data_IF_981806077367
#
_entry.id   IF_981806077367
#
_cell.length_a   1.000
_cell.length_b   1.000
_cell.length_c   1.000
_cell.angle_alpha   90.00
_cell.angle_beta   90.00
_cell.angle_gamma   90.00
#
_symmetry.space_group_name_H-M   'P 1'
#
loop_
_entity.id
_entity.type
_entity.pdbx_description
1 polymer ?
#
# COMPACT_ATOMS: atom_id res chain seq x y z
N UNK A 1 0.04 -23.03 -5.33
CA UNK A 1 -0.46 -22.99 -4.31
C UNK A 1 -1.69 -21.69 -4.64
N UNK A 2 -2.99 -21.72 -4.42
CA UNK A 2 -3.70 -20.52 -4.90
C UNK A 2 -3.23 -18.80 -5.19
N UNK A 3 -2.17 -18.98 -4.03
CA UNK A 3 -2.28 -17.29 -4.40
C UNK A 3 -0.07 -17.20 -4.97
N UNK A 4 0.60 -17.61 -5.24
CA UNK A 4 1.26 -17.46 -5.59
C UNK A 4 1.98 -16.27 -6.47
N UNK A 5 1.10 -16.22 -7.27
CA UNK A 5 1.49 -15.23 -8.42
C UNK A 5 1.43 -13.39 -7.37
N UNK A 6 0.91 -13.53 -5.92
CA UNK A 6 0.26 -12.20 -6.16
C UNK A 6 0.81 -12.00 -4.63
N UNK A 7 1.46 -12.73 -4.04
CA UNK A 7 1.85 -12.57 -2.97
C UNK A 7 3.27 -12.36 -1.76
N UNK A 8 3.39 -11.50 -1.34
CA UNK A 8 4.53 -10.96 -0.54
C UNK A 8 5.68 -12.55 -0.92
N UNK A 9 6.58 -12.72 -0.62
CA UNK A 9 7.65 -13.93 -0.36
C UNK A 9 7.24 -14.49 1.08
N UNK A 10 7.35 -15.98 1.63
CA UNK A 10 7.88 -16.47 2.50
C UNK A 10 9.00 -16.04 3.11
N UNK A 11 9.36 -16.10 4.26
CA UNK A 11 10.28 -15.77 5.07
C UNK A 11 11.59 -16.87 4.77
N UNK A 12 11.04 -18.08 4.52
CA UNK A 12 12.21 -19.45 3.94
C UNK A 12 12.56 -19.03 2.90
N UNK A 13 11.92 -18.32 2.04
CA UNK A 13 12.46 -17.23 0.54
C UNK A 13 13.88 -16.03 0.73
N UNK A 14 13.67 -15.69 1.83
CA UNK A 14 14.11 -14.40 1.74
C UNK A 14 15.75 -14.54 1.56
N UNK A 15 16.32 -15.42 2.33
CA UNK A 15 17.25 -15.55 2.28
C UNK A 15 17.95 -15.61 0.81
N UNK A 16 17.58 -16.65 -0.23
CA UNK A 16 17.63 -16.48 -1.83
C UNK A 16 17.42 -14.89 -2.39
N UNK A 17 16.46 -14.05 -2.20
CA UNK A 17 16.05 -13.37 -2.95
C UNK A 17 16.70 -12.18 -2.65
N UNK A 18 17.72 -12.06 -1.07
CA UNK A 18 18.19 -10.79 -0.30
C UNK A 18 19.75 -11.09 -1.01
N UNK A 19 20.56 -12.26 -1.78
CA UNK A 19 21.75 -12.67 -2.73
C UNK A 19 21.13 -12.50 -3.73
N UNK A 20 20.27 -12.64 -4.34
CA UNK A 20 20.08 -12.04 -5.60
C UNK A 20 19.55 -10.58 -6.06
N UNK A 21 19.15 -9.94 -4.88
CA UNK A 21 19.27 -8.29 -4.86
C UNK A 21 19.99 -7.78 -4.55
N UNK A 22 21.07 -8.30 -3.76
CA UNK A 22 22.68 -8.52 -3.53
C UNK A 22 23.60 -8.08 -4.36
N UNK A 23 22.88 -9.01 -5.26
CA UNK A 23 23.83 -9.00 -6.70
C UNK A 23 23.46 -7.80 -7.71
N UNK A 24 22.61 -8.06 -8.29
CA UNK A 24 21.76 -6.59 -9.11
C UNK A 24 22.10 -5.51 -8.66
N UNK A 25 22.99 -5.11 -9.62
CA UNK A 25 24.22 -3.93 -10.31
C UNK A 25 22.92 -2.67 -9.96
N UNK A 26 21.61 -2.36 -10.60
CA UNK A 26 21.09 -1.36 -10.47
C UNK A 26 20.19 -1.44 -9.11
N UNK A 27 19.93 -2.41 -8.33
CA UNK A 27 20.04 -2.32 -6.80
C UNK A 27 20.94 -1.33 -6.15
N UNK A 28 21.98 -1.97 -5.94
CA UNK A 28 23.26 -1.65 -5.73
C UNK A 28 23.21 0.04 -6.00
N UNK A 29 22.92 0.03 -7.23
CA UNK A 29 23.02 1.85 -7.28
C UNK A 29 22.39 2.85 -6.90
N UNK A 30 21.03 2.12 -6.66
CA UNK A 30 19.43 2.63 -6.37
C UNK A 30 19.61 2.80 -4.41
N UNK A 31 20.43 1.46 -3.97
CA UNK A 31 20.25 1.36 -2.26
C UNK A 31 21.79 2.71 -2.00
N UNK A 32 22.71 2.84 -3.04
CA UNK A 32 23.44 3.94 -2.32
C UNK A 32 23.11 5.54 -2.52
N UNK A 33 22.50 5.30 -3.21
CA UNK A 33 21.62 6.41 -3.94
C UNK A 33 20.78 6.65 -2.51
N UNK A 34 19.75 5.76 -2.06
CA UNK A 34 19.03 6.21 -1.15
C UNK A 34 19.70 6.43 0.32
N UNK A 35 20.98 5.87 0.67
CA UNK A 35 21.48 5.52 1.85
C UNK A 35 22.87 6.36 1.82
N UNK A 36 22.89 7.56 1.22
CA UNK A 36 24.47 8.12 0.82
C UNK A 36 25.44 7.85 2.23
N UNK A 37 26.43 7.84 1.89
CA UNK A 37 27.65 7.72 3.09
C UNK A 37 27.49 6.09 4.00
N UNK A 38 26.39 5.40 3.47
CA UNK A 38 26.56 3.81 3.96
C UNK A 38 27.04 3.05 3.15
N UNK A 39 28.39 2.39 3.19
CA UNK A 39 29.00 1.20 2.42
C UNK A 39 27.56 0.25 1.90
N UNK A 40 27.34 0.07 0.63
CA UNK A 40 26.58 -0.97 0.51
C UNK A 40 26.64 -2.45 0.84
N UNK A 41 28.71 -3.17 1.31
CA UNK A 41 28.37 -4.13 2.19
C UNK A 41 27.48 -3.61 2.98
N UNK A 42 27.64 -2.79 3.75
CA UNK A 42 26.84 -2.58 5.52
C UNK A 42 25.27 -2.82 5.30
N UNK A 43 24.85 -2.56 4.07
CA UNK A 43 23.20 -2.36 3.47
C UNK A 43 22.88 -3.96 3.40
N UNK A 44 24.18 -5.11 2.73
CA UNK A 44 23.98 -6.72 2.44
C UNK A 44 23.43 -7.23 3.56
N UNK A 45 24.88 -6.85 4.57
CA UNK A 45 24.95 -7.02 5.45
C UNK A 45 23.05 -6.88 6.68
N UNK A 46 22.56 -6.04 6.91
CA UNK A 46 21.57 -6.30 7.37
C UNK A 46 20.50 -6.83 7.01
N UNK A 47 20.78 -7.07 5.42
CA UNK A 47 19.47 -7.57 4.44
C UNK A 47 19.70 -9.56 5.00
N UNK A 48 20.92 -9.54 5.30
CA UNK A 48 21.49 -10.94 5.35
C UNK A 48 21.03 -11.74 6.90
N UNK A 49 21.21 -10.44 7.82
CA UNK A 49 20.90 -10.68 9.34
C UNK A 49 19.12 -10.76 9.41
N UNK A 50 18.62 -10.34 8.88
CA UNK A 50 17.09 -10.02 9.21
C UNK A 50 16.77 -11.16 8.29
N UNK A 51 15.92 -12.05 9.36
CA UNK A 51 15.40 -13.25 9.08
C UNK A 51 13.84 -13.48 8.90
N UNK A 52 13.52 -11.97 9.42
CA UNK A 52 11.85 -12.06 8.47
C UNK A 52 11.41 -10.92 7.61
N UNK A 53 10.12 -10.91 7.17
CA UNK A 53 9.82 -9.47 6.33
C UNK A 53 9.94 -7.74 7.65
N UNK A 54 9.47 -8.42 8.32
CA UNK A 54 8.97 -7.78 9.44
C UNK A 54 10.39 -7.00 10.22
N UNK A 55 11.48 -8.04 10.35
CA UNK A 55 12.72 -7.35 10.80
C UNK A 55 13.21 -6.86 9.75
N UNK A 56 13.53 -7.04 8.21
CA UNK A 56 13.50 -6.57 7.26
C UNK A 56 13.75 -4.90 7.63
N UNK A 57 12.24 -4.93 7.23
CA UNK A 57 11.44 -3.38 7.27
C UNK A 57 11.94 -2.60 8.19
N UNK A 58 12.31 -3.25 9.83
CA UNK A 58 12.25 -2.80 10.66
C UNK A 58 14.14 -2.39 10.84
N UNK A 59 15.42 -3.22 10.47
CA UNK A 59 16.66 -3.14 10.39
C UNK A 59 16.63 -1.92 9.55
N UNK A 60 16.08 -1.93 8.33
CA UNK A 60 16.44 -0.76 7.12
C UNK A 60 15.70 -0.05 6.68
N UNK A 61 14.43 -0.03 6.40
CA UNK A 61 13.64 0.39 5.51
C UNK A 61 12.91 1.08 6.77
N UNK A 62 12.85 1.49 8.47
CA UNK A 62 12.15 2.07 8.93
C UNK A 62 12.97 3.16 9.08
N UNK A 63 14.51 2.69 9.33
CA UNK A 63 15.56 4.15 9.70
C UNK A 63 15.05 5.11 7.98
N UNK A 64 15.52 5.01 7.09
CA UNK A 64 15.30 5.44 5.93
C UNK A 64 14.25 6.35 5.95
N UNK A 65 13.01 5.85 6.28
CA UNK A 65 11.48 6.47 5.84
C UNK A 65 11.70 7.20 6.71
N UNK A 66 11.74 6.68 8.22
CA UNK A 66 12.14 7.95 9.55
C UNK A 66 12.90 9.23 9.17
N UNK A 67 14.05 8.91 8.34
CA UNK A 67 14.86 9.96 8.27
C UNK A 67 14.19 11.11 6.98
N UNK A 68 14.20 10.21 5.73
CA UNK A 68 13.39 10.76 5.18
C UNK A 68 11.92 11.75 5.69
N UNK A 69 11.13 11.42 6.75
CA UNK A 69 9.76 12.15 7.24
C UNK A 69 10.63 13.62 7.73
N UNK A 70 11.47 13.35 8.66
CA UNK A 70 12.31 14.20 9.23
C UNK A 70 12.65 15.29 8.23
N UNK A 71 13.94 14.50 7.18
CA UNK A 71 14.06 15.49 6.43
C UNK A 71 13.11 16.32 5.10
N UNK A 72 11.80 15.80 4.97
CA UNK A 72 11.07 16.72 4.13
C UNK A 72 10.10 16.64 4.81
N UNK A 73 9.61 16.76 5.73
CA UNK A 73 8.09 17.10 6.49
C UNK A 73 8.25 17.80 7.93
N UNK A 74 7.09 18.37 8.37
CA UNK A 74 7.57 19.59 9.52
C UNK A 74 6.73 18.69 10.76
N UNK A 75 6.51 17.62 10.37
CA UNK A 75 6.09 16.32 11.70
C UNK A 75 5.19 15.03 10.69
N UNK A 76 5.53 14.12 11.08
CA UNK A 76 5.07 12.95 11.00
C UNK A 76 3.90 12.99 11.67
N UNK A 77 2.44 12.87 11.64
CA UNK A 77 0.98 13.06 13.10
C UNK A 77 0.15 11.13 12.60
N UNK A 78 0.19 10.61 13.26
CA UNK A 78 -0.49 9.67 13.49
C UNK A 78 -1.52 10.59 14.79
N UNK A 79 -3.47 11.11 14.30
CA UNK A 79 -4.43 10.96 14.84
C UNK A 79 -5.16 9.50 14.57
N UNK A 80 -5.35 8.90 16.21
CA UNK A 80 -6.18 7.79 16.10
C UNK A 80 -7.70 8.24 16.85
N UNK A 81 -8.71 8.07 15.97
CA UNK A 81 -10.04 7.94 16.90
C UNK A 81 -10.61 6.56 17.69
N UNK A 82 -9.85 5.81 17.63
CA UNK A 82 -10.23 4.48 17.88
C UNK A 82 -8.96 3.65 18.61
N UNK A 83 -9.39 3.21 19.30
CA UNK A 83 -8.15 1.93 20.11
C UNK A 83 -8.26 0.82 19.38
N UNK A 84 -7.14 0.44 18.55
CA UNK A 84 -6.91 -0.38 17.61
C UNK A 84 -6.70 -1.64 18.73
N UNK A 85 -7.12 -2.67 18.93
CA UNK A 85 -6.86 -4.04 19.06
C UNK A 85 -5.49 -4.82 18.52
N UNK A 86 -4.08 -4.79 19.71
CA UNK A 86 -2.91 -5.03 19.00
C UNK A 86 -3.19 -6.44 18.64
N UNK A 87 -3.86 -7.29 18.94
CA UNK A 87 -3.93 -8.30 18.59
C UNK A 87 -4.90 -8.55 17.16
N UNK A 88 -5.79 -7.79 16.76
CA UNK A 88 -6.70 -8.14 15.68
C UNK A 88 -5.34 -7.59 14.12
N UNK A 89 -5.83 -8.04 13.18
CA UNK A 89 -5.71 -7.50 12.09
C UNK A 89 -6.49 -6.97 11.47
N UNK A 90 -6.22 -5.89 11.06
CA UNK A 90 -7.30 -4.61 9.94
C UNK A 90 -6.74 -4.46 8.51
N UNK A 91 -8.11 -4.01 7.58
CA UNK A 91 -7.69 -3.66 6.18
C UNK A 91 -7.59 -1.90 6.77
N UNK A 92 -6.35 -1.24 6.10
CA UNK A 92 -6.76 0.48 6.17
C UNK A 92 -7.05 0.82 4.72
N UNK A 93 -8.28 1.31 4.44
CA UNK A 93 -8.15 1.35 3.27
C UNK A 93 -8.37 3.29 3.37
N UNK A 94 -7.52 4.03 2.66
CA UNK A 94 -7.41 5.33 2.26
C UNK A 94 -7.41 6.12 1.05
N UNK A 95 -7.47 7.25 0.91
CA UNK A 95 -7.07 8.19 0.08
C UNK A 95 -5.55 7.87 -0.28
N UNK A 96 -5.43 8.07 -1.70
CA UNK A 96 -3.87 7.78 -2.18
C UNK A 96 -3.48 9.08 -2.85
N UNK A 97 -2.00 9.83 -2.07
CA UNK A 97 -1.52 10.74 -2.15
C UNK A 97 -0.30 10.41 -2.92
N UNK A 98 0.37 9.90 -2.15
CA UNK A 98 2.15 9.40 -3.07
C UNK A 98 1.92 7.81 -3.16
N UNK A 99 3.04 7.58 -4.14
CA UNK A 99 3.25 6.40 -4.96
C UNK A 99 3.12 5.39 -3.46
N UNK A 100 4.66 5.63 -2.58
CA UNK A 100 5.55 5.30 -2.07
C UNK A 100 5.42 5.25 -0.75
N UNK A 101 4.82 6.66 -0.15
CA UNK A 101 4.63 7.06 0.90
C UNK A 101 3.68 7.13 2.03
N UNK A 102 2.29 6.58 1.71
CA UNK A 102 1.67 6.56 1.80
C UNK A 102 1.67 5.00 2.67
N UNK A 103 1.87 4.01 2.59
CA UNK A 103 2.04 2.91 2.92
C UNK A 103 3.14 3.06 3.86
N UNK A 104 4.63 3.37 3.35
CA UNK A 104 5.61 3.85 3.87
C UNK A 104 5.28 4.38 5.43
N UNK A 105 5.29 5.33 4.90
CA UNK A 105 4.54 6.56 6.41
C UNK A 105 3.50 5.47 7.44
N UNK A 106 2.51 4.71 7.22
CA UNK A 106 1.78 4.47 7.59
C UNK A 106 2.28 3.48 8.26
N UNK A 107 3.76 2.69 8.15
CA UNK A 107 4.23 1.49 8.48
C UNK A 107 5.31 1.80 9.54
N UNK A 108 5.97 3.07 9.20
CA UNK A 108 6.66 4.02 10.19
C UNK A 108 5.59 4.34 11.32
N UNK A 109 4.47 4.93 11.47
CA UNK A 109 3.58 5.11 12.21
C UNK A 109 3.07 3.90 13.74
N UNK A 110 2.64 2.69 12.66
CA UNK A 110 2.49 1.53 12.89
C UNK A 110 3.78 1.22 13.82
N UNK A 111 4.69 1.24 13.52
CA UNK A 111 6.09 0.76 14.28
C UNK A 111 5.65 1.59 15.49
N UNK A 112 6.32 2.80 15.66
CA UNK A 112 6.04 3.51 16.70
C UNK A 112 5.05 3.45 17.46
N UNK A 113 3.88 2.82 17.38
CA UNK A 113 2.50 2.62 18.16
C UNK A 113 3.02 1.01 18.80
N UNK A 114 3.96 0.04 18.30
CA UNK A 114 4.13 -1.22 18.57
C UNK A 114 3.70 -1.91 18.06
N UNK A 115 2.79 -2.22 16.86
CA UNK A 115 2.53 -2.48 15.78
C UNK A 115 2.98 -3.24 14.40
N UNK A 116 2.47 -4.04 13.96
CA UNK A 116 3.23 -4.80 12.58
C UNK A 116 3.30 -3.98 12.00
N UNK A 117 4.00 -4.22 11.13
CA UNK A 117 3.50 -2.92 9.34
C UNK A 117 2.43 -4.06 8.39
N UNK A 118 2.24 -3.07 7.35
CA UNK A 118 1.15 -3.89 6.95
C UNK A 118 1.03 -4.66 5.62
N UNK A 119 0.33 -5.34 4.92
CA UNK A 119 0.91 -5.73 3.39
C UNK A 119 0.47 -5.03 2.69
N UNK A 120 0.59 -4.81 1.42
CA UNK A 120 0.70 -3.50 0.71
C UNK A 120 -0.42 -3.71 -0.57
N UNK A 121 -1.25 -3.50 -0.76
CA UNK A 121 -1.65 -3.64 -2.28
C UNK A 121 -1.01 -2.79 -3.19
N UNK A 122 -0.34 -3.22 -4.50
CA UNK A 122 0.69 -2.78 -5.64
C UNK A 122 0.44 -3.36 -6.78
N UNK A 123 0.05 -2.10 -7.61
CA UNK A 123 -0.21 -2.74 -9.09
C UNK A 123 1.36 -2.95 -9.54
N UNK A 124 0.68 -3.93 -10.72
CA UNK A 124 1.88 -4.94 -11.22
C UNK A 124 2.62 -3.63 -12.34
N UNK A 125 1.78 -2.14 -12.70
CA UNK A 125 2.19 -1.67 -13.37
C UNK A 125 3.37 -0.92 -13.05
N UNK A 126 3.23 -0.92 -11.71
CA UNK A 126 5.02 -0.41 -11.18
C UNK A 126 5.84 -1.45 -10.83
N UNK A 127 6.06 -2.55 -11.17
CA UNK A 127 6.95 -3.55 -11.27
C UNK A 127 7.88 -3.94 -12.96
N UNK A 128 8.23 -2.32 -13.17
CA UNK A 128 8.82 -2.45 -14.62
C UNK A 128 9.88 -3.14 -14.84
N UNK A 129 10.97 -3.21 -13.36
CA UNK A 129 12.36 -4.03 -13.19
C UNK A 129 12.41 -5.39 -12.12
N UNK A 130 13.73 -6.12 -12.83
CA UNK A 130 12.89 -7.34 -11.62
C UNK A 130 13.59 -7.36 -10.11
N UNK A 131 14.30 -6.43 -10.58
CA UNK A 131 14.70 -6.01 -8.72
C UNK A 131 14.06 -5.59 -8.07
N UNK A 132 13.00 -4.53 -8.33
CA UNK A 132 12.20 -3.91 -7.58
C UNK A 132 10.81 -4.79 -7.50
N UNK A 133 10.50 -5.94 -8.21
CA UNK A 133 9.41 -6.46 -8.14
C UNK A 133 10.22 -7.34 -6.58
N UNK A 134 10.77 -8.46 -6.68
CA UNK A 134 12.03 -8.50 -5.97
C UNK A 134 11.47 -8.00 -4.29
N UNK A 135 11.97 -6.72 -4.25
CA UNK A 135 12.22 -5.67 -3.32
C UNK A 135 10.49 -5.17 -2.44
N UNK A 136 9.66 -5.09 -3.22
CA UNK A 136 8.30 -4.98 -3.39
C UNK A 136 7.85 -6.00 -2.47
N UNK A 137 7.90 -7.51 -3.13
CA UNK A 137 7.66 -8.51 -2.13
C UNK A 137 7.96 -8.97 -0.79
N UNK A 138 9.93 -8.69 -0.56
CA UNK A 138 9.93 -8.64 0.66
C UNK A 138 9.10 -7.65 1.61
N UNK A 139 9.08 -6.18 0.73
CA UNK A 139 8.23 -5.36 2.04
C UNK A 139 6.77 -5.52 2.05
N UNK A 140 6.10 -6.77 2.10
CA UNK A 140 5.19 -7.41 2.07
C UNK A 140 3.81 -6.58 1.51
N UNK A 141 4.54 -6.44 -0.29
CA UNK A 141 3.64 -6.58 -1.06
C UNK A 141 2.62 -7.47 -1.87
N UNK A 142 1.84 -7.16 -1.98
CA UNK A 142 0.62 -8.27 -2.62
C UNK A 142 0.65 -7.41 -3.76
N UNK A 143 0.49 -7.97 -5.27
CA UNK A 143 0.20 -7.41 -6.45
C UNK A 143 -0.79 -7.73 -6.70
N UNK A 144 -1.37 -6.42 -7.33
CA UNK A 144 -2.58 -6.06 -7.97
C UNK A 144 -2.72 -6.02 -9.83
N UNK A 145 -2.90 -7.30 -10.16
CA UNK A 145 -2.96 -7.25 -11.86
C UNK A 145 -4.12 -6.33 -12.44
N UNK A 146 -3.25 -6.06 -13.57
CA UNK A 146 -3.73 -4.07 -13.82
C UNK A 146 -3.94 -5.26 -15.68
N UNK A 147 -4.25 -4.36 -16.50
CA UNK A 147 -4.56 -4.26 -18.07
C UNK A 147 -5.17 -6.02 -18.47
N UNK A 148 -5.73 -5.85 -17.75
CA UNK A 148 -6.65 -7.31 -18.36
C UNK A 148 -8.15 -7.53 -18.98
N UNK A 149 -8.64 -8.62 -19.54
CA UNK A 149 -10.02 -8.37 -20.22
C UNK A 149 -11.01 -8.11 -18.83
N UNK A 150 -11.88 -8.15 -19.22
CA UNK A 150 -12.87 -8.09 -18.07
C UNK A 150 -13.43 -9.73 -17.40
N UNK A 151 -13.12 -10.74 -18.43
CA UNK A 151 -13.53 -11.48 -17.22
C UNK A 151 -11.87 -11.89 -16.68
N UNK A 152 -10.53 -12.04 -17.29
CA UNK A 152 -9.37 -11.96 -16.33
C UNK A 152 -9.71 -10.87 -14.95
N UNK A 153 -10.19 -9.61 -15.14
CA UNK A 153 -10.28 -8.95 -13.81
C UNK A 153 -11.60 -9.35 -12.99
N UNK A 154 -12.57 -9.93 -13.69
CA UNK A 154 -13.18 -10.19 -12.37
C UNK A 154 -12.38 -11.22 -11.51
N UNK A 155 -11.87 -12.62 -12.22
CA UNK A 155 -11.07 -13.75 -11.92
C UNK A 155 -9.85 -13.48 -10.59
N UNK A 156 -9.33 -12.05 -11.36
CA UNK A 156 -8.41 -11.23 -10.77
C UNK A 156 -8.83 -10.60 -9.46
N UNK A 157 -9.85 -10.13 -9.28
CA UNK A 157 -10.64 -9.27 -8.15
C UNK A 157 -10.73 -10.10 -7.12
N UNK A 158 -11.33 -11.63 -7.32
CA UNK A 158 -12.03 -12.68 -6.65
C UNK A 158 -11.17 -13.18 -6.20
N UNK A 159 -9.89 -13.60 -6.85
CA UNK A 159 -8.73 -13.94 -6.34
C UNK A 159 -7.75 -13.23 -5.35
N UNK A 160 -7.73 -11.83 -5.48
CA UNK A 160 -7.51 -10.84 -4.48
C UNK A 160 -8.19 -9.96 -3.42
N UNK A 161 -9.30 -10.75 -3.28
CA UNK A 161 -10.24 -10.36 -2.59
C UNK A 161 -9.89 -11.66 -1.32
N UNK A 162 -9.95 -13.10 -1.68
CA UNK A 162 -9.72 -14.01 -1.33
C UNK A 162 -8.36 -14.22 -0.37
N UNK A 163 -7.32 -13.87 -1.04
CA UNK A 163 -6.23 -13.22 -0.73
C UNK A 163 -6.01 -12.44 0.57
N UNK A 164 -6.47 -10.97 0.66
CA UNK A 164 -7.18 -10.53 1.52
C UNK A 164 -7.98 -11.18 2.65
N UNK A 165 -9.29 -11.69 2.73
CA UNK A 165 -9.66 -12.47 3.40
C UNK A 165 -8.64 -13.97 4.37
N UNK A 166 -7.66 -14.36 3.69
CA UNK A 166 -6.76 -15.35 3.98
C UNK A 166 -5.81 -14.57 5.04
N UNK A 167 -5.27 -13.26 4.34
CA UNK A 167 -4.08 -12.32 5.40
C UNK A 167 -5.25 -11.70 6.56
N UNK A 168 -6.37 -11.18 6.69
CA UNK A 168 -6.64 -11.24 7.94
C UNK A 168 -7.26 -12.17 8.98
N UNK A 169 -7.66 -13.48 8.18
CA UNK A 169 -8.45 -14.24 8.82
C UNK A 169 -7.55 -15.21 9.51
N UNK A 170 -6.58 -15.75 8.55
CA UNK A 170 -5.03 -16.73 8.86
C UNK A 170 -3.79 -16.51 9.17
N UNK A 171 -3.61 -15.42 8.59
CA UNK A 171 -2.15 -14.64 8.66
C UNK A 171 -2.45 -13.67 9.63
N UNK A 172 -3.32 -13.52 10.34
CA UNK A 172 -3.56 -12.06 11.16
C UNK A 172 -2.68 -11.06 11.04
N UNK A 173 -2.64 -11.03 9.85
CA UNK A 173 -1.87 -9.54 9.17
C UNK A 173 -2.68 -8.60 8.85
N UNK A 174 -2.28 -7.35 9.09
CA UNK A 174 -3.29 -6.14 8.64
C UNK A 174 -2.82 -5.66 6.96
N UNK A 175 -3.36 -5.20 6.58
CA UNK A 175 -3.45 -4.48 4.87
C UNK A 175 -3.51 -3.01 5.15
N UNK A 176 -3.23 -2.66 3.97
CA UNK A 176 -3.39 -1.27 3.35
C UNK A 176 -3.67 -1.01 2.09
N UNK A 177 -4.44 -0.49 1.45
CA UNK A 177 -4.94 -0.75 0.06
C UNK A 177 -5.86 0.78 -0.16
N UNK A 178 -5.94 1.72 -0.98
CA UNK A 178 -5.98 2.48 -1.27
C UNK A 178 -7.01 2.11 -1.60
N UNK A 179 -8.45 3.82 -1.48
CA UNK A 179 -9.99 3.37 -1.68
C UNK A 179 -10.35 3.51 -3.58
N UNK A 180 -9.77 3.51 -4.21
CA UNK A 180 -9.32 4.06 -5.96
C UNK A 180 -8.40 3.72 -6.37
N UNK A 181 -8.69 3.33 -7.23
CA UNK A 181 -7.75 3.34 -8.49
C UNK A 181 -6.57 3.95 -9.12
N UNK A 182 -5.52 4.14 -8.14
CA UNK A 182 -4.30 5.62 -8.43
C UNK A 182 -4.52 6.62 -7.78
N UNK A 183 -3.71 7.27 -7.82
CA UNK A 183 -3.76 8.62 -6.91
C UNK A 183 -4.94 9.78 -7.63
N UNK A 184 -5.78 10.45 -7.29
CA UNK A 184 -6.57 11.71 -7.45
C UNK A 184 -5.39 12.92 -8.14
N UNK A 185 -6.18 13.33 -8.91
CA UNK A 185 -5.49 14.56 -9.82
C UNK A 185 -6.07 15.72 -9.84
N UNK A 186 -7.33 15.71 -9.65
CA UNK A 186 -8.15 17.06 -9.21
C UNK A 186 -8.37 17.18 -8.02
N UNK A 187 -8.02 16.51 -6.87
CA UNK A 187 -8.36 16.11 -5.70
C UNK A 187 -9.82 15.94 -5.49
N UNK A 188 -10.28 15.07 -6.08
CA UNK A 188 -12.01 14.35 -5.96
C UNK A 188 -11.21 12.76 -5.66
N UNK A 189 -11.41 12.98 -4.39
CA UNK A 189 -10.42 11.39 -3.82
C UNK A 189 -11.77 10.49 -3.39
N UNK A 190 -13.03 10.34 -4.45
CA UNK A 190 -14.31 9.25 -3.88
C UNK A 190 -13.84 8.19 -4.08
N UNK A 191 -14.34 7.42 -2.71
CA UNK A 191 -14.12 5.97 -3.15
C UNK A 191 -14.98 4.82 -4.38
N UNK A 192 -14.16 4.34 -4.92
CA UNK A 192 -14.59 3.63 -5.82
C UNK A 192 -15.33 2.26 -5.67
N UNK A 193 -16.68 1.81 -6.04
CA UNK A 193 -17.50 0.90 -5.51
C UNK A 193 -16.82 -0.14 -6.13
N UNK A 194 -15.93 -0.13 -7.11
CA UNK A 194 -15.37 -1.71 -8.13
C UNK A 194 -14.39 -1.92 -6.34
N UNK A 195 -13.89 -1.43 -5.82
CA UNK A 195 -13.02 -1.26 -4.54
C UNK A 195 -14.13 -2.21 -3.22
N UNK A 196 -14.97 -1.14 -2.97
CA UNK A 196 -16.04 -2.03 -2.25
C UNK A 196 -16.77 -3.29 -2.54
N UNK A 197 -16.89 -3.38 -3.76
CA UNK A 197 -17.16 -4.63 -4.42
C UNK A 197 -15.97 -6.03 -4.46
N UNK A 198 -15.08 -5.45 -4.69
CA UNK A 198 -14.05 -6.54 -5.03
C UNK A 198 -13.83 -6.71 -3.19
N UNK A 199 -13.69 -6.30 -1.82
CA UNK A 199 -13.29 -6.26 -1.22
C UNK A 199 -14.63 -7.81 -0.37
N UNK A 200 -15.46 -7.13 -0.75
CA UNK A 200 -17.25 -8.04 -0.31
C UNK A 200 -16.83 -9.67 -1.33
N UNK A 201 -15.77 -9.73 -2.24
CA UNK A 201 -15.88 -11.04 -3.25
C UNK A 201 -15.25 -12.50 -2.31
N UNK A 202 -14.59 -12.06 -1.74
CA UNK A 202 -13.82 -13.24 -1.08
C UNK A 202 -14.12 -14.07 -0.14
N UNK A 203 -15.28 -13.41 0.99
CA UNK A 203 -15.95 -14.43 1.40
C UNK A 203 -16.51 -15.18 1.54
N UNK A 204 -16.55 -15.86 2.64
CA UNK A 204 -18.58 -17.53 1.97
C UNK A 204 -19.49 -16.87 2.46
N UNK A 205 -19.37 -15.71 3.38
CA UNK A 205 -20.65 -14.77 3.69
C UNK A 205 -21.44 -14.00 3.13
N UNK A 206 -22.12 -13.29 3.51
CA UNK A 206 -23.24 -11.98 2.48
C UNK A 206 -22.26 -10.99 2.50
N UNK A 207 -22.79 -9.82 1.90
CA UNK A 207 -21.96 -8.71 1.64
C UNK A 207 -21.63 -7.68 2.82
N UNK A 208 -22.20 -8.05 3.93
CA UNK A 208 -22.19 -7.15 5.26
C UNK A 208 -20.99 -8.44 6.15
N UNK A 209 -21.06 -9.50 5.74
CA UNK A 209 -20.37 -10.46 6.88
C UNK A 209 -18.79 -10.51 6.71
N UNK A 210 -19.19 -10.46 4.78
CA UNK A 210 -17.15 -10.34 4.07
C UNK A 210 -16.72 -9.04 4.48
N UNK A 211 -17.33 -7.84 4.45
CA UNK A 211 -16.45 -6.41 4.58
C UNK A 211 -16.38 -6.63 6.23
N UNK A 212 -17.40 -7.15 7.50
CA UNK A 212 -16.69 -7.23 8.92
C UNK A 212 -15.94 -8.22 8.84
N UNK A 213 -15.72 -9.17 8.74
CA UNK A 213 -14.14 -10.25 8.08
C UNK A 213 -12.78 -9.40 7.70
N UNK A 214 -13.16 -8.40 7.22
CA UNK A 214 -11.67 -7.73 6.71
C UNK A 214 -11.58 -6.42 7.83
N UNK A 215 -12.08 -6.60 9.22
CA UNK A 215 -11.93 -5.70 10.23
C UNK A 215 -11.59 -3.82 9.20
N UNK A 216 -12.60 -3.26 8.69
CA UNK A 216 -11.78 -2.43 7.38
C UNK A 216 -11.62 -1.32 8.68
N UNK A 217 -11.04 -0.31 8.48
CA UNK A 217 -10.65 0.69 9.32
C UNK A 217 -10.58 1.68 8.32
N UNK A 218 -11.42 3.28 8.03
CA UNK A 218 -10.70 3.95 6.89
C UNK A 218 -9.67 4.72 7.95
N UNK A 219 -9.17 5.42 6.80
CA UNK A 219 -7.66 6.03 6.97
C UNK A 219 -8.03 7.33 5.90
N UNK A 220 -7.91 8.76 6.64
CA UNK A 220 -7.29 9.64 5.72
C UNK A 220 -6.42 10.26 5.86
N UNK A 221 -5.62 10.40 5.01
CA UNK A 221 -4.11 10.84 4.31
C UNK A 221 -3.79 12.46 3.74
N UNK A 222 -3.32 13.46 4.70
CA UNK A 222 -3.25 14.53 4.23
C UNK A 222 -1.73 15.00 3.91
N UNK A 223 -1.65 15.62 2.99
CA UNK A 223 -0.41 16.44 3.12
C UNK A 223 -0.61 17.76 2.88
N UNK A 224 0.24 18.60 3.58
CA UNK A 224 0.45 19.98 3.71
C UNK A 224 0.11 20.56 2.22
N UNK A 225 1.59 20.64 1.61
CA UNK A 225 2.32 20.11 0.32
C UNK A 225 2.22 19.30 -0.33
N UNK A 226 1.40 18.81 -1.67
CA UNK A 226 1.65 17.59 -2.15
C UNK A 226 3.15 17.73 -3.38
N UNK A 227 4.20 17.34 -3.28
CA UNK A 227 5.28 17.38 -3.77
C UNK A 227 5.57 17.29 -5.39
N UNK A 228 4.27 16.60 -5.83
CA UNK A 228 3.67 16.08 -7.54
C UNK A 228 2.53 16.94 -7.55
N UNK A 229 2.23 18.04 -7.28
CA UNK A 229 0.58 18.72 -7.41
C UNK A 229 1.05 19.34 -8.71
N UNK A 230 2.10 20.08 -8.86
CA UNK A 230 2.26 19.75 -10.61
C UNK A 230 2.14 19.01 -11.67
N UNK A 231 3.01 17.92 -11.29
CA UNK A 231 3.37 16.69 -12.62
C UNK A 231 1.86 16.37 -12.50
N UNK A 232 0.74 16.44 -11.40
CA UNK A 232 -0.75 15.91 -11.17
C UNK A 232 -1.43 16.59 -12.38
N UNK A 233 -1.30 17.61 -12.34
CA UNK A 233 -1.96 18.59 -12.87
C UNK A 233 -1.82 18.72 -14.07
N UNK A 234 -0.12 18.37 -14.74
CA UNK A 234 0.21 18.46 -16.23
C UNK A 234 -0.64 17.23 -16.34
N UNK A 235 -0.76 15.72 -15.52
CA UNK A 235 -1.00 14.53 -16.13
C UNK A 235 -2.65 14.66 -16.62
N UNK A 236 -3.47 15.45 -15.84
CA UNK A 236 -4.64 16.02 -15.80
C UNK A 236 -5.20 16.39 -17.35
N UNK A 237 -3.93 17.51 -17.48
CA UNK A 237 -4.20 18.47 -18.70
C UNK A 237 -4.25 17.64 -19.66
N UNK A 238 -3.26 16.79 -19.80
CA UNK A 238 -2.86 16.00 -21.03
C UNK A 238 -3.79 15.08 -21.42
N UNK A 239 -4.05 14.54 -20.33
CA UNK A 239 -4.79 13.58 -20.23
C UNK A 239 -6.98 14.00 -20.67
N UNK A 240 -7.10 15.40 -21.12
CA UNK A 240 -7.95 16.62 -21.16
C UNK A 240 -7.92 16.59 -22.83
N UNK A 241 -6.41 17.01 -22.97
CA UNK A 241 -6.18 17.79 -24.20
C UNK A 241 -5.97 17.02 -25.31
N UNK A 242 -5.08 16.01 -24.67
CA UNK A 242 -4.65 15.01 -25.82
C UNK A 242 -5.62 13.36 -25.44
N UNK A 243 -6.50 12.82 -27.38
CA UNK A 243 -6.89 11.43 -27.45
C UNK A 243 -6.07 10.60 -26.49
N UNK A 244 -5.97 9.82 -26.25
CA UNK A 244 -5.44 8.34 -26.04
C UNK A 244 -3.73 8.61 -25.43
N UNK A 245 -3.48 10.18 -24.57
CA UNK A 245 -2.45 10.30 -24.16
C UNK A 245 -2.15 8.76 -23.07
N UNK A 246 -1.44 8.43 -22.40
CA UNK A 246 -0.77 7.70 -21.75
C UNK A 246 0.66 8.00 -21.36
N UNK A 247 0.67 7.79 -20.02
CA UNK A 247 1.79 8.11 -19.15
C UNK A 247 2.86 7.06 -19.74
N UNK A 248 3.86 7.69 -19.65
CA UNK A 248 5.42 6.80 -19.51
C UNK A 248 6.09 6.16 -18.23
N UNK A 249 6.38 5.29 -17.87
CA UNK A 249 7.19 4.83 -17.12
C UNK A 249 8.13 5.40 -16.54
N UNK A 250 8.98 6.73 -17.12
CA UNK A 250 9.37 7.73 -16.82
C UNK A 250 8.58 8.70 -15.95
N UNK A 251 7.21 8.88 -16.05
CA UNK A 251 6.97 9.73 -15.80
C UNK A 251 6.31 9.30 -14.12
N UNK A 252 5.76 8.21 -14.06
CA UNK A 252 5.93 7.45 -12.88
C UNK A 252 7.21 7.53 -11.95
N UNK A 253 8.63 6.83 -12.26
CA UNK A 253 10.07 7.11 -11.67
C UNK A 253 9.86 8.69 -11.73
N UNK A 254 9.37 9.78 -12.01
CA UNK A 254 10.02 11.14 -11.77
C UNK A 254 8.83 11.07 -10.64
N UNK A 255 7.76 10.99 -10.58
CA UNK A 255 6.77 11.11 -9.49
C UNK A 255 7.04 10.45 -8.51
N UNK A 256 7.77 9.12 -8.45
CA UNK A 256 8.10 8.64 -6.99
C UNK A 256 9.28 9.18 -6.70
N UNK A 257 10.41 10.00 -7.86
CA UNK A 257 11.43 10.85 -6.90
C UNK A 257 11.32 12.04 -6.64
N UNK A 258 10.18 13.02 -6.94
CA UNK A 258 9.67 14.30 -6.16
C UNK A 258 8.69 13.64 -5.15
N UNK A 259 8.02 12.57 -5.47
CA UNK A 259 7.17 12.70 -4.16
C UNK A 259 8.07 11.85 -2.73
N UNK A 260 9.16 11.79 -2.98
CA UNK A 260 10.08 10.92 -1.70
C UNK A 260 11.03 12.22 -1.39
N UNK A 261 11.91 12.97 -2.44
CA UNK A 261 12.27 14.02 -2.00
C UNK A 261 11.54 15.59 -1.90
N UNK A 262 10.53 15.50 -2.06
CA UNK A 262 9.75 17.06 -2.12
C UNK A 262 9.63 17.55 -0.97
N UNK A 263 9.16 18.57 -0.51
CA UNK A 263 9.04 18.98 0.76
C UNK A 263 7.54 18.83 0.69
N UNK A 264 6.80 18.54 2.06
CA UNK A 264 5.75 17.80 1.96
C UNK A 264 4.70 18.99 3.38
N UNK A 265 5.45 19.98 4.10
CA UNK A 265 5.01 20.30 5.18
C UNK A 265 4.43 18.89 6.18
N UNK A 266 3.38 19.62 7.36
CA UNK A 266 2.96 18.80 7.92
C UNK A 266 2.22 17.48 7.34
N UNK A 267 2.30 15.88 7.32
CA UNK A 267 1.65 15.16 6.95
C UNK A 267 0.70 14.62 8.26
N UNK A 268 -0.35 13.97 7.67
CA UNK A 268 -1.51 13.42 9.07
C UNK A 268 -2.22 12.89 8.84
N UNK A 269 -2.04 11.51 9.02
CA UNK A 269 -2.59 10.42 9.39
C UNK A 269 -3.72 10.19 10.26
N UNK A 270 -5.18 10.29 9.74
CA UNK A 270 -6.59 9.47 10.36
C UNK A 270 -7.00 8.60 10.41
N UNK A 271 -6.85 8.02 11.58
CA UNK A 271 -7.83 6.70 11.28
C UNK A 271 -9.00 6.71 12.15
N UNK A 272 -10.01 6.49 11.67
CA UNK A 272 -11.49 6.39 12.25
C UNK A 272 -11.90 5.02 12.53
N UNK A 273 -12.69 4.43 13.53
CA UNK A 273 -13.22 3.44 13.96
C UNK A 273 -13.06 2.29 12.97
N UNK A 274 -13.14 1.33 12.95
CA UNK A 274 -13.10 -0.33 12.73
C UNK A 274 -15.08 0.08 11.99
N UNK A 275 -15.34 -0.13 10.60
CA UNK A 275 -16.73 0.12 10.05
C UNK A 275 -17.37 -1.00 10.71
N UNK A 276 -17.23 -1.97 11.28
CA UNK A 276 -18.08 -3.39 12.40
C UNK A 276 -19.37 -2.47 12.40
N UNK A 277 -19.25 -1.92 13.70
CA UNK A 277 -20.67 -1.86 14.02
C UNK A 277 -21.30 -0.82 13.30
N UNK A 278 -20.97 0.02 12.32
CA UNK A 278 -21.46 0.94 10.88
C UNK A 278 -22.39 -0.18 10.44
N UNK A 279 -21.49 -1.31 9.78
CA UNK A 279 -22.18 -2.32 8.93
C UNK A 279 -23.12 -2.96 9.40
N UNK A 280 -23.45 -3.65 11.34
CA UNK A 280 -24.36 -4.39 11.47
C UNK A 280 -25.56 -3.25 11.68
N UNK A 281 -25.78 -1.56 12.07
CA UNK A 281 -26.81 -0.79 11.77
C UNK A 281 -27.04 -0.97 10.28
N UNK A 282 -26.30 -0.55 8.96
CA UNK A 282 -26.84 -0.58 7.67
C UNK A 282 -27.87 -1.96 7.77
N UNK A 283 -27.10 -3.54 7.98
CA UNK A 283 -28.10 -4.48 7.97
C UNK A 283 -29.14 -4.33 8.42
N UNK A 284 -29.34 -3.70 9.77
CA UNK A 284 -30.94 -3.75 10.79
C UNK A 284 -31.47 -2.52 9.83
N UNK A 285 -31.18 -1.46 9.34
CA UNK A 285 -31.69 -0.18 8.58
C UNK A 285 -32.20 -0.54 7.25
N UNK A 286 -31.49 -1.10 6.43
CA UNK A 286 -31.87 -1.15 4.91
C UNK A 286 -32.22 -2.11 4.52
N UNK A 287 -33.10 -2.41 3.83
CA UNK A 287 -33.53 -3.54 2.56
C UNK A 287 -32.51 -4.20 1.93
N UNK A 288 -32.63 -5.26 2.06
CA UNK A 288 -31.12 -6.56 1.36
C UNK A 288 -30.73 -6.14 -0.57
N UNK A 289 -31.49 -5.67 -0.71
CA UNK A 289 -31.14 -5.02 -1.71
C UNK A 289 -30.88 -3.72 -2.42
N UNK A 290 -31.07 -2.89 -1.23
CA UNK A 290 -30.47 -1.68 -0.66
C UNK A 290 -29.05 -1.45 -0.73
N UNK A 291 -28.49 -2.49 0.60
CA UNK A 291 -27.18 -2.93 0.65
C UNK A 291 -26.07 -2.60 -0.36
N UNK A 292 -26.73 -3.29 -1.40
CA UNK A 292 -25.63 -3.12 -2.74
C UNK A 292 -25.11 -1.95 -2.93
N UNK A 293 -25.75 -0.82 -3.00
CA UNK A 293 -26.42 0.71 -3.67
C UNK A 293 -25.27 1.72 -2.40
N UNK A 294 -25.92 1.46 -0.76
CA UNK A 294 -25.28 2.14 0.11
C UNK A 294 -23.46 2.11 0.74
#
# INVERSE_FOLDING_TARGET
MEFEEIRPYHDEELPQVFEELIADPAFQQVACAVMPGVPFEAIAQKMRASKTKQEFQENLCYGILHKLAKDTTDGLILESMAVLNKQSAYTYVSNHRDIILDSGFLSVLLVEQGLDTVEIAIGDNLLIYPWIKKLVRINKCFTVQRALTMRQMLESSIRMSRYMHYTIAEKKQSIWIAQREGRAKDSNDVTQDSVLKMLAMGGDGDIITNLQELNIVPLSISYEYDPCDYLKAQEFQLKRDIPDYKKTTDDDLLNMQTGLLGYKGRVCFRMASCINEDLDELERTLPKPELFVA
#
